data_IF_021029878608
#
_entry.id   IF_021029878608
#
_cell.length_a   1.000
_cell.length_b   1.000
_cell.length_c   1.000
_cell.angle_alpha   90.00
_cell.angle_beta   90.00
_cell.angle_gamma   90.00
#
_symmetry.space_group_name_H-M   'P 1'
#
loop_
_entity.id
_entity.type
_entity.pdbx_description
1 polymer ?
#
# COMPACT_ATOMS: atom_id res chain seq x y z
N UNK A 1 2.13 9.92 20.78
CA UNK A 1 3.44 10.04 20.04
C UNK A 1 2.94 10.51 18.46
N UNK A 2 3.24 11.54 17.67
CA UNK A 2 3.11 11.68 16.78
C UNK A 2 3.76 10.65 15.19
N UNK A 3 2.47 10.41 14.94
CA UNK A 3 2.67 9.34 13.64
C UNK A 3 3.14 10.65 12.31
N UNK A 4 4.58 10.22 11.79
CA UNK A 4 4.87 11.43 10.58
C UNK A 4 4.67 11.21 9.70
N UNK A 5 4.10 9.52 9.52
CA UNK A 5 3.62 9.26 7.70
C UNK A 5 2.08 9.86 7.79
N UNK A 6 1.31 9.47 9.40
CA UNK A 6 -0.20 10.37 9.35
C UNK A 6 0.09 11.64 8.99
N UNK A 7 0.73 12.62 9.50
CA UNK A 7 0.98 13.87 9.63
C UNK A 7 1.14 14.28 8.22
N UNK A 8 1.96 13.56 7.32
CA UNK A 8 2.31 13.96 5.71
C UNK A 8 0.97 13.39 5.01
N UNK A 9 0.03 12.76 5.21
CA UNK A 9 -1.16 12.24 4.88
C UNK A 9 -1.93 13.31 5.11
N UNK A 10 -2.08 13.91 5.99
CA UNK A 10 -2.65 14.72 7.09
C UNK A 10 -2.76 16.14 5.74
N UNK A 11 -1.35 16.45 6.44
CA UNK A 11 -1.10 17.61 5.44
C UNK A 11 -1.15 17.83 3.97
N UNK A 12 -1.19 16.55 3.25
CA UNK A 12 -1.27 16.50 1.86
C UNK A 12 -2.66 16.25 1.58
N UNK A 13 -3.66 15.60 2.30
CA UNK A 13 -5.27 15.59 1.65
C UNK A 13 -6.17 16.79 1.92
N UNK A 14 -5.89 17.48 2.90
CA UNK A 14 -6.40 18.67 3.35
C UNK A 14 -5.96 20.14 2.78
N UNK A 15 -4.96 20.46 2.45
CA UNK A 15 -4.35 21.50 2.34
C UNK A 15 -3.48 21.85 0.56
N UNK A 16 -3.77 22.68 0.09
CA UNK A 16 -2.63 23.65 -0.92
C UNK A 16 -1.77 24.16 -0.07
N UNK A 17 -0.56 24.61 -0.74
CA UNK A 17 0.11 25.60 -0.13
C UNK A 17 -0.25 26.88 0.82
N UNK A 18 0.26 26.75 1.52
CA UNK A 18 -0.24 27.76 2.98
C UNK A 18 0.66 28.41 3.31
N UNK A 19 -0.08 29.61 4.12
CA UNK A 19 1.05 30.39 5.35
C UNK A 19 2.11 29.44 6.34
N UNK A 20 1.43 28.14 6.62
CA UNK A 20 2.29 26.81 7.23
C UNK A 20 2.97 26.24 6.88
N UNK A 21 2.49 25.82 5.49
CA UNK A 21 2.76 24.03 4.70
C UNK A 21 3.10 24.98 3.72
N UNK A 22 4.14 24.37 2.90
CA UNK A 22 5.04 24.20 1.68
C UNK A 22 5.46 22.77 1.20
N UNK A 23 5.53 22.57 0.12
CA UNK A 23 5.85 21.44 -1.18
C UNK A 23 7.09 21.99 -1.48
N UNK A 24 8.14 20.72 -1.45
CA UNK A 24 8.95 21.08 -2.45
C UNK A 24 9.47 19.67 -3.40
N UNK A 25 9.88 19.51 -4.69
CA UNK A 25 10.31 18.39 -5.23
C UNK A 25 11.41 17.96 -4.61
N UNK A 26 12.66 19.03 -4.64
CA UNK A 26 14.07 18.50 -3.81
C UNK A 26 14.38 19.31 -2.71
N UNK A 27 15.35 19.39 -1.98
CA UNK A 27 15.90 20.21 -1.19
C UNK A 27 17.71 19.93 -1.45
N UNK A 28 18.19 21.49 -2.23
CA UNK A 28 19.27 21.42 -2.55
C UNK A 28 20.09 22.52 -1.64
N UNK A 29 20.78 21.79 -0.78
CA UNK A 29 21.35 22.92 0.12
C UNK A 29 22.92 22.49 0.28
N UNK A 30 23.32 21.71 -1.21
CA UNK A 30 24.78 21.95 -2.19
C UNK A 30 25.40 23.74 -2.30
N UNK A 31 24.21 24.22 -2.78
CA UNK A 31 24.34 25.58 -3.85
C UNK A 31 24.30 26.55 -3.04
N UNK A 32 24.91 28.10 -2.96
CA UNK A 32 24.69 29.20 -2.33
C UNK A 32 23.02 29.21 -2.64
N UNK A 33 22.48 29.53 -3.77
CA UNK A 33 21.08 29.51 -4.16
C UNK A 33 20.20 28.58 -3.49
N UNK A 34 20.49 27.47 -3.66
CA UNK A 34 19.68 26.35 -2.94
C UNK A 34 19.52 26.55 -0.83
N UNK A 35 20.89 27.36 -0.77
CA UNK A 35 20.56 27.39 0.84
C UNK A 35 19.76 28.88 0.99
N UNK A 36 19.92 29.77 0.13
CA UNK A 36 19.14 31.08 -0.06
C UNK A 36 18.03 30.66 0.30
N UNK A 37 17.67 30.10 -0.86
CA UNK A 37 15.85 29.65 -1.00
C UNK A 37 15.06 28.94 0.20
N UNK A 38 16.10 28.02 0.38
CA UNK A 38 15.55 27.61 1.86
C UNK A 38 15.39 27.95 3.43
N UNK A 39 16.67 28.84 3.29
CA UNK A 39 16.44 30.23 4.51
C UNK A 39 15.60 30.54 4.48
N UNK A 40 15.10 31.42 3.09
CA UNK A 40 14.05 32.05 3.00
C UNK A 40 12.55 31.57 3.20
N UNK A 41 12.21 30.76 2.92
CA UNK A 41 11.16 29.73 3.15
C UNK A 41 10.94 29.60 5.01
N UNK A 42 12.11 29.15 5.43
CA UNK A 42 12.53 29.23 7.12
C UNK A 42 12.05 29.93 7.80
N UNK A 43 12.83 30.85 6.59
CA UNK A 43 12.37 32.75 7.26
C UNK A 43 10.68 33.12 7.47
N UNK A 44 10.50 32.87 6.32
CA UNK A 44 8.92 33.65 5.67
C UNK A 44 7.75 32.34 6.91
N UNK A 45 7.94 31.42 6.80
CA UNK A 45 7.08 30.47 7.34
C UNK A 45 7.01 30.42 8.98
N UNK A 46 7.93 30.85 9.57
CA UNK A 46 8.84 30.87 11.04
C UNK A 46 8.05 32.45 11.13
N UNK A 47 8.22 34.18 10.68
CA UNK A 47 7.67 35.27 11.25
C UNK A 47 5.34 34.84 10.72
N UNK A 48 5.75 34.21 9.80
CA UNK A 48 3.88 33.99 9.99
C UNK A 48 3.29 33.22 10.86
N UNK A 49 4.00 32.49 11.07
CA UNK A 49 3.60 31.01 12.25
C UNK A 49 4.28 31.45 13.53
N UNK A 50 3.95 32.62 14.69
CA UNK A 50 4.85 32.54 15.90
C UNK A 50 4.53 31.92 16.97
N UNK A 51 3.26 31.09 16.54
CA UNK A 51 2.46 30.58 17.96
C UNK A 51 1.89 29.20 17.39
N UNK A 52 2.50 29.15 16.14
CA UNK A 52 2.33 27.30 15.67
C UNK A 52 3.50 26.81 14.57
N UNK A 53 3.73 25.49 14.77
CA UNK A 53 4.14 24.75 13.96
C UNK A 53 4.12 25.25 12.75
N UNK A 54 5.17 25.06 11.55
CA UNK A 54 4.85 25.10 9.89
C UNK A 54 6.01 23.58 9.28
N UNK A 55 5.42 23.64 8.24
CA UNK A 55 5.90 22.42 8.06
C UNK A 55 6.30 22.27 6.23
N UNK A 56 7.49 22.04 5.74
CA UNK A 56 7.48 21.91 4.20
C UNK A 56 8.07 20.32 4.25
N UNK A 57 7.26 19.96 2.89
CA UNK A 57 7.70 18.26 2.70
C UNK A 57 8.72 18.31 1.35
N UNK A 58 9.39 17.70 1.79
CA UNK A 58 10.44 17.26 0.61
C UNK A 58 10.34 15.95 -0.22
N UNK A 59 10.01 16.06 -2.02
CA UNK A 59 9.86 14.37 -2.27
C UNK A 59 8.29 14.59 -2.74
N UNK A 60 7.75 15.52 -2.84
CA UNK A 60 6.55 15.81 -3.18
C UNK A 60 6.16 16.64 -4.74
N UNK A 61 5.36 15.89 -5.75
CA UNK A 61 5.12 16.88 -6.69
C UNK A 61 4.22 18.07 -6.46
N UNK A 62 4.32 19.45 -6.95
CA UNK A 62 3.35 20.51 -6.63
C UNK A 62 2.13 20.10 -7.21
N UNK A 63 1.98 19.84 -8.28
CA UNK A 63 0.49 19.88 -9.18
C UNK A 63 -0.19 18.61 -8.16
N UNK A 64 -0.06 17.47 -8.20
CA UNK A 64 -0.55 16.10 -8.09
C UNK A 64 -0.68 15.96 -6.92
N UNK A 65 0.46 16.29 -5.47
CA UNK A 65 0.82 15.79 -4.27
C UNK A 65 1.01 14.59 -4.72
N UNK A 66 1.52 13.88 -5.43
CA UNK A 66 2.11 12.51 -5.52
C UNK A 66 3.69 12.72 -4.68
N UNK A 67 3.79 11.86 -4.06
CA UNK A 67 4.49 11.37 -3.39
C UNK A 67 5.66 10.62 -4.01
N UNK A 68 6.89 11.77 -4.63
CA UNK A 68 7.95 11.09 -5.54
C UNK A 68 9.20 10.27 -4.64
N UNK A 69 8.91 10.73 -3.46
CA UNK A 69 10.58 10.21 -2.57
C UNK A 69 12.05 11.14 -3.11
N UNK A 70 12.79 11.22 -1.86
CA UNK A 70 14.25 11.89 -2.33
C UNK A 70 14.88 10.70 -1.41
N UNK A 71 16.22 10.97 -1.85
CA UNK A 71 17.03 10.26 -1.17
C UNK A 71 17.46 10.42 0.18
N UNK A 72 18.16 9.59 1.39
CA UNK A 72 18.04 10.28 2.96
C UNK A 72 19.56 11.36 2.57
N UNK A 73 19.07 12.40 3.94
CA UNK A 73 19.43 13.24 4.17
C UNK A 73 19.82 13.65 5.53
N UNK A 74 20.91 13.99 5.97
CA UNK A 74 21.51 14.24 7.16
C UNK A 74 20.91 15.45 7.95
N UNK A 75 20.20 15.74 8.93
CA UNK A 75 19.75 16.55 9.35
C UNK A 75 20.90 17.79 9.81
N UNK A 76 22.06 16.94 10.59
CA UNK A 76 23.12 17.83 11.43
C UNK A 76 23.35 19.30 10.95
N UNK A 77 23.37 19.35 9.32
CA UNK A 77 24.06 20.74 8.93
C UNK A 77 22.65 21.87 8.88
N UNK A 78 21.33 21.24 8.70
CA UNK A 78 20.39 22.07 8.66
C UNK A 78 20.64 23.20 9.38
N UNK A 79 20.54 22.98 11.15
CA UNK A 79 20.05 24.02 12.36
C UNK A 79 21.43 25.05 12.11
N UNK A 80 22.63 24.68 12.22
CA UNK A 80 23.96 25.05 11.57
C UNK A 80 24.07 25.78 10.59
N UNK A 81 23.44 25.77 9.43
CA UNK A 81 23.09 26.81 8.37
C UNK A 81 22.18 27.96 8.74
N UNK A 82 21.22 27.52 9.58
CA UNK A 82 20.05 28.67 10.17
C UNK A 82 20.42 29.45 11.08
N UNK A 83 21.56 29.01 12.02
CA UNK A 83 21.94 30.03 12.68
C UNK A 83 23.50 30.84 12.22
N UNK A 84 23.84 30.32 11.16
CA UNK A 84 25.03 31.23 10.20
C UNK A 84 24.73 32.13 9.89
N UNK A 85 23.51 32.35 9.32
CA UNK A 85 22.66 33.32 8.33
C UNK A 85 21.80 34.06 8.88
N UNK A 86 20.37 33.40 9.57
CA UNK A 86 20.01 34.48 10.29
C UNK A 86 20.27 34.89 11.90
N UNK A 87 19.54 35.87 12.37
CA UNK A 87 18.82 36.58 13.25
C UNK A 87 18.08 36.38 14.00
N UNK A 88 17.36 35.66 15.05
CA UNK A 88 16.15 34.98 16.01
C UNK A 88 15.74 33.96 15.12
N UNK A 89 16.95 32.88 14.65
CA UNK A 89 15.92 31.52 13.81
C UNK A 89 15.59 30.68 14.38
N UNK A 90 14.46 30.08 13.87
CA UNK A 90 13.53 29.19 14.78
C UNK A 90 14.11 28.11 14.61
N UNK A 91 14.00 26.94 16.01
CA UNK A 91 14.37 25.63 15.90
C UNK A 91 13.63 24.79 14.61
N UNK A 92 14.92 23.83 14.01
CA UNK A 92 13.93 23.10 13.04
C UNK A 92 14.20 21.70 13.13
N UNK A 93 13.57 20.50 13.04
CA UNK A 93 13.58 19.33 13.01
C UNK A 93 13.46 18.42 11.44
N UNK A 94 14.77 17.99 10.82
CA UNK A 94 14.17 17.20 10.00
C UNK A 94 14.33 16.14 10.18
N UNK A 95 13.08 14.93 9.48
CA UNK A 95 13.14 13.85 10.05
C UNK A 95 12.60 13.18 7.93
N UNK A 96 13.92 11.99 8.08
CA UNK A 96 13.54 10.88 6.61
C UNK A 96 12.38 10.05 7.08
N UNK A 97 11.14 10.47 6.57
CA UNK A 97 9.99 8.87 6.89
C UNK A 97 9.86 8.32 5.36
N UNK A 98 10.15 7.43 5.95
CA UNK A 98 9.81 5.74 4.39
C UNK A 98 8.37 5.91 4.69
N UNK A 99 7.78 5.68 3.22
CA UNK A 99 6.64 5.25 3.16
C UNK A 99 6.68 4.16 2.00
N UNK A 100 5.73 2.91 2.32
CA UNK A 100 5.79 1.98 1.68
C UNK A 100 5.64 1.77 0.13
N UNK A 101 5.35 2.73 -0.56
CA UNK A 101 5.28 2.32 -1.95
C UNK A 101 6.35 3.48 -2.28
N UNK A 102 7.24 3.83 -2.03
CA UNK A 102 8.42 4.18 -2.51
C UNK A 102 9.42 3.31 -3.15
N UNK A 103 10.46 3.58 -3.78
CA UNK A 103 11.46 2.94 -3.87
C UNK A 103 12.66 2.28 -3.08
N UNK A 104 13.21 1.36 -2.89
CA UNK A 104 14.04 0.89 -1.50
C UNK A 104 15.32 2.10 -1.45
N UNK A 105 15.40 2.55 -0.30
CA UNK A 105 16.17 3.74 -0.08
C UNK A 105 15.87 4.96 -0.02
N UNK A 106 14.43 4.91 -0.79
CA UNK A 106 13.88 6.47 -0.63
C UNK A 106 12.84 6.94 0.52
N UNK A 107 13.43 8.67 0.85
CA UNK A 107 12.12 8.68 1.97
C UNK A 107 11.33 10.24 1.35
N UNK A 108 10.47 10.59 2.29
CA UNK A 108 10.00 11.91 2.40
C UNK A 108 10.70 12.70 3.56
N UNK A 109 11.24 14.44 3.37
CA UNK A 109 11.86 14.58 3.66
C UNK A 109 10.45 15.60 4.71
N UNK A 110 10.72 15.46 6.22
CA UNK A 110 9.81 16.18 6.69
C UNK A 110 10.38 17.23 7.64
N UNK A 111 10.45 18.93 7.40
CA UNK A 111 10.94 19.81 8.12
C UNK A 111 9.60 19.90 8.67
N UNK A 112 9.71 19.98 10.21
CA UNK A 112 9.34 20.53 11.49
C UNK A 112 9.53 22.19 11.64
N UNK A 113 9.36 23.38 11.14
CA UNK A 113 9.57 24.28 11.80
C UNK A 113 8.61 24.81 13.02
N UNK A 114 9.21 25.13 14.65
CA UNK A 114 8.86 25.34 15.48
C UNK A 114 8.55 27.20 15.75
N UNK A 115 7.52 26.99 16.17
CA UNK A 115 6.98 28.74 16.34
C UNK A 115 8.24 29.35 17.55
N UNK A 116 8.70 30.64 17.22
CA UNK A 116 9.40 31.03 17.91
C UNK A 116 8.84 32.76 17.50
N UNK A 117 8.59 33.71 18.84
CA UNK A 117 8.33 35.44 18.99
C UNK A 117 9.15 35.67 18.24
N UNK A 118 8.78 37.10 17.64
CA UNK A 118 10.14 38.30 17.08
C UNK A 118 9.69 38.13 15.80
N UNK A 119 10.95 39.01 15.14
CA UNK A 119 11.09 38.84 14.01
C UNK A 119 12.56 37.94 13.73
N UNK A 120 12.51 37.19 12.60
CA UNK A 120 13.45 36.25 12.28
C UNK A 120 13.96 37.03 10.68
N UNK A 121 15.32 37.50 10.72
CA UNK A 121 15.47 38.13 9.43
C UNK A 121 17.51 37.75 9.22
N UNK A 122 17.70 37.94 7.72
CA UNK A 122 19.09 37.66 7.61
C UNK A 122 19.80 38.72 7.84
N UNK A 123 20.84 38.40 9.11
CA UNK A 123 22.18 39.05 9.36
C UNK A 123 23.45 38.98 8.97
N UNK A 124 23.30 38.18 7.30
CA UNK A 124 24.65 38.20 6.48
C UNK A 124 23.71 37.99 4.90
N UNK A 125 24.78 38.63 3.92
CA UNK A 125 23.86 38.45 2.67
C UNK A 125 24.70 36.75 2.34
N UNK A 126 23.45 36.22 1.54
CA UNK A 126 23.47 35.17 0.60
C UNK A 126 22.67 35.37 -0.57
N UNK A 127 23.84 34.77 -1.66
CA UNK A 127 23.21 35.00 -3.13
C UNK A 127 22.71 36.22 -3.32
N UNK A 128 21.32 36.12 -3.64
CA UNK A 128 20.56 37.54 -4.29
C UNK A 128 20.04 38.44 -2.80
N UNK A 129 20.27 37.50 -1.55
CA UNK A 129 19.37 38.06 -0.50
C UNK A 129 20.28 39.35 -0.03
N UNK A 130 20.32 40.16 0.50
CA UNK A 130 20.94 41.25 1.11
C UNK A 130 20.88 40.93 2.85
N UNK A 131 21.51 41.63 3.44
CA UNK A 131 21.93 41.41 4.66
C UNK A 131 20.24 42.77 5.36
N UNK A 132 20.34 42.28 6.58
CA UNK A 132 19.00 43.15 7.34
C UNK A 132 16.92 42.34 6.86
N UNK A 133 17.69 41.57 5.32
CA UNK A 133 16.16 40.74 4.84
C UNK A 133 15.18 40.25 5.52
N UNK A 134 14.15 40.37 5.30
CA UNK A 134 13.15 39.60 6.21
C UNK A 134 11.91 39.59 5.65
N UNK A 135 11.47 38.13 5.35
CA UNK A 135 10.36 37.75 4.92
C UNK A 135 9.21 37.14 5.96
N UNK A 136 8.32 37.40 5.42
CA UNK A 136 6.51 36.83 5.67
C UNK A 136 5.89 36.33 5.17
N UNK A 137 4.86 35.19 5.18
CA UNK A 137 4.31 34.84 4.17
C UNK A 137 2.91 34.81 4.07
N UNK A 138 2.08 35.13 2.91
CA UNK A 138 0.92 35.32 2.96
C UNK A 138 0.28 34.41 1.78
N UNK A 139 -0.35 33.87 2.10
CA UNK A 139 -0.73 32.64 1.44
C UNK A 139 0.07 31.26 1.10
N UNK A 140 0.25 31.28 -0.11
CA UNK A 140 1.91 30.08 -0.79
C UNK A 140 3.27 30.89 -1.11
N UNK A 141 3.01 32.44 -0.94
CA UNK A 141 3.70 33.48 -1.20
C UNK A 141 4.59 34.36 -0.09
N UNK A 142 6.05 34.04 -0.44
CA UNK A 142 7.01 34.78 0.69
C UNK A 142 7.45 36.19 0.09
N UNK A 143 6.56 36.95 0.76
CA UNK A 143 7.08 38.51 0.57
C UNK A 143 8.15 39.22 1.73
N UNK A 144 8.84 40.16 0.83
CA UNK A 144 10.23 40.60 1.13
C UNK A 144 9.96 41.58 2.14
N UNK A 145 9.26 41.24 2.92
CA UNK A 145 8.93 42.23 4.54
C UNK A 145 8.35 41.57 5.59
N UNK A 146 9.02 42.03 6.48
CA UNK A 146 8.28 41.43 7.84
C UNK A 146 6.65 42.02 8.05
N UNK A 147 6.04 41.35 8.32
CA UNK A 147 4.44 41.20 8.56
C UNK A 147 3.91 40.72 10.02
N UNK A 148 3.41 41.21 10.48
CA UNK A 148 2.56 40.70 11.88
C UNK A 148 2.06 39.92 10.94
N UNK A 149 1.75 38.34 11.61
CA UNK A 149 0.65 37.03 11.24
C UNK A 149 -0.60 37.80 11.37
N UNK A 150 -0.95 37.79 9.60
CA UNK A 150 -3.32 38.69 10.39
C UNK A 150 -3.68 37.14 9.82
N UNK A 151 -3.12 35.91 10.19
CA UNK A 151 -4.06 34.78 10.33
C UNK A 151 -3.79 33.81 11.38
N UNK A 152 -4.13 33.48 12.36
CA UNK A 152 -4.01 32.62 13.04
C UNK A 152 -4.02 31.07 12.76
N UNK A 153 -3.22 30.45 12.62
CA UNK A 153 -3.41 28.84 12.33
C UNK A 153 -3.24 27.93 13.32
N UNK A 154 -2.97 28.36 14.38
CA UNK A 154 -2.76 28.02 15.58
C UNK A 154 -3.92 26.44 15.85
N UNK A 155 -5.04 26.44 15.94
CA UNK A 155 -6.52 25.88 15.91
C UNK A 155 -5.99 24.86 14.73
N UNK A 156 -5.80 25.36 13.67
CA UNK A 156 -5.94 24.32 12.55
C UNK A 156 -4.72 23.66 12.40
N UNK A 157 -3.74 23.97 12.68
CA UNK A 157 -1.92 23.25 13.85
C UNK A 157 -2.53 22.19 14.08
N UNK A 158 -3.11 22.88 15.39
CA UNK A 158 -3.17 21.39 16.30
C UNK A 158 -4.39 20.69 16.01
N UNK A 159 -5.61 21.02 15.39
CA UNK A 159 -6.55 20.02 15.20
C UNK A 159 -5.40 19.14 14.08
N UNK A 160 -4.79 19.32 12.85
CA UNK A 160 -4.25 18.37 12.13
C UNK A 160 -3.29 17.23 13.05
N UNK A 161 -2.03 18.44 14.21
CA UNK A 161 -1.43 17.32 14.89
C UNK A 161 -1.80 16.30 15.78
N UNK A 162 -3.13 16.87 16.54
CA UNK A 162 -4.06 15.81 17.28
C UNK A 162 -4.48 14.76 16.23
N UNK A 163 -4.91 15.44 15.16
CA UNK A 163 -5.47 13.91 14.29
C UNK A 163 -4.46 12.87 13.42
N UNK A 164 -2.98 13.46 13.69
CA UNK A 164 -1.70 12.78 13.74
C UNK A 164 -1.07 11.91 14.46
N UNK A 165 -1.63 12.24 15.85
CA UNK A 165 -1.53 11.12 17.28
C UNK A 165 -1.95 9.73 16.74
N UNK A 166 -0.52 8.80 16.89
CA UNK A 166 -1.71 7.47 17.20
C UNK A 166 -2.35 7.54 18.54
N UNK A 167 -3.58 7.50 18.12
CA UNK A 167 -4.34 6.87 19.26
C UNK A 167 -4.30 5.58 20.08
N UNK A 168 -3.59 5.54 21.05
CA UNK A 168 -3.36 3.87 21.41
C UNK A 168 -4.85 3.30 21.59
N UNK A 169 -5.81 4.09 22.01
CA UNK A 169 -7.29 3.68 22.17
C UNK A 169 -7.96 3.19 20.96
N UNK A 170 -7.54 4.33 20.00
CA UNK A 170 -8.19 3.81 18.57
C UNK A 170 -7.92 3.03 17.72
N UNK A 171 -6.69 2.61 18.29
CA UNK A 171 -5.93 0.78 17.60
C UNK A 171 -6.20 -0.10 18.61
N UNK A 172 -6.31 -0.36 19.85
CA UNK A 172 -7.46 -0.97 20.58
C UNK A 172 -8.76 -1.06 20.43
N UNK A 173 -9.43 0.05 20.13
CA UNK A 173 -10.56 -0.07 19.76
C UNK A 173 -10.84 -0.60 17.94
N UNK A 174 -9.83 -0.69 17.64
CA UNK A 174 -9.93 -1.14 15.90
C UNK A 174 -9.48 -2.62 15.98
N UNK A 175 -8.92 -2.69 16.91
CA UNK A 175 -8.58 -4.08 17.06
C UNK A 175 -9.77 -5.02 17.57
N UNK A 176 -10.49 -4.54 19.10
CA UNK A 176 -11.57 -4.96 19.34
C UNK A 176 -12.77 -5.44 18.11
N UNK A 177 -12.92 -4.15 17.88
CA UNK A 177 -13.84 -3.96 16.38
C UNK A 177 -13.27 -5.07 15.18
N UNK A 178 -12.72 -5.25 15.13
CA UNK A 178 -11.89 -6.58 13.94
C UNK A 178 -12.29 -7.90 14.64
N UNK A 179 -11.89 -8.35 15.88
CA UNK A 179 -12.16 -9.40 16.91
C UNK A 179 -13.41 -9.38 16.85
N UNK A 180 -14.40 -8.70 17.42
CA UNK A 180 -15.77 -8.90 18.04
C UNK A 180 -16.75 -8.66 17.11
N UNK A 181 -16.50 -7.92 16.09
CA UNK A 181 -17.64 -7.52 15.51
C UNK A 181 -17.74 -7.71 14.22
N UNK A 182 -16.51 -7.45 13.25
CA UNK A 182 -16.67 -7.38 11.81
C UNK A 182 -16.61 -9.21 11.05
N UNK A 183 -16.21 -9.53 12.13
CA UNK A 183 -15.74 -11.24 11.90
C UNK A 183 -16.19 -12.35 12.88
N UNK A 184 -17.53 -12.35 13.19
CA UNK A 184 -18.15 -12.63 14.45
C UNK A 184 -18.44 -14.35 14.17
N UNK A 185 -18.08 -15.01 13.08
CA UNK A 185 -18.09 -16.58 12.38
C UNK A 185 -17.07 -17.35 12.00
N UNK A 186 -15.57 -16.30 12.47
CA UNK A 186 -14.41 -16.75 12.44
C UNK A 186 -13.95 -16.52 13.55
N UNK A 187 -12.29 -17.39 13.58
CA UNK A 187 -11.28 -17.03 14.43
C UNK A 187 -10.48 -15.98 14.11
N UNK A 188 -11.01 -14.50 14.62
CA UNK A 188 -9.96 -13.47 14.27
C UNK A 188 -8.75 -13.84 14.99
N UNK A 189 -7.25 -13.69 14.40
CA UNK A 189 -6.00 -13.25 15.11
C UNK A 189 -5.70 -12.05 15.34
N UNK A 190 -4.47 -11.84 16.29
CA UNK A 190 -3.70 -10.69 15.76
C UNK A 190 -2.13 -10.91 16.17
N UNK A 191 -1.37 -10.19 15.89
CA UNK A 191 -0.38 -9.91 16.13
C UNK A 191 0.67 -8.78 15.92
N UNK A 192 1.63 -8.50 17.10
CA UNK A 192 2.23 -7.36 17.17
C UNK A 192 3.74 -7.22 16.68
N UNK A 193 3.99 -6.82 15.45
CA UNK A 193 5.00 -6.69 14.81
C UNK A 193 6.16 -5.96 15.40
N UNK A 194 7.42 -5.64 15.58
CA UNK A 194 8.36 -4.69 16.41
C UNK A 194 7.71 -3.55 17.15
N UNK A 195 6.69 -4.39 18.18
CA UNK A 195 6.09 -3.03 18.93
C UNK A 195 4.88 -2.10 18.66
N UNK A 196 5.11 -1.95 16.81
CA UNK A 196 4.45 -0.71 16.02
C UNK A 196 3.10 -1.49 15.43
N UNK A 197 3.45 -2.73 15.12
CA UNK A 197 2.60 -2.91 13.90
C UNK A 197 2.04 -3.98 14.06
N UNK A 198 0.23 -2.97 14.66
CA UNK A 198 -0.23 -4.79 14.84
C UNK A 198 -1.34 -4.97 13.71
N UNK A 199 -0.96 -6.29 13.29
CA UNK A 199 -2.00 -6.90 12.11
C UNK A 199 -2.96 -7.67 12.66
N UNK A 200 -3.74 -7.93 12.14
CA UNK A 200 -5.11 -8.71 12.31
C UNK A 200 -5.47 -9.19 11.32
N UNK A 201 -5.93 -11.00 11.36
CA UNK A 201 -6.25 -11.52 10.38
C UNK A 201 -7.59 -12.49 10.96
N UNK A 202 -8.66 -12.83 9.86
CA UNK A 202 -9.39 -13.65 10.44
C UNK A 202 -9.54 -14.63 8.73
N UNK A 203 -9.99 -15.76 8.92
CA UNK A 203 -10.88 -16.51 8.08
C UNK A 203 -11.05 -18.08 8.24
N UNK A 204 -11.99 -18.64 7.74
CA UNK A 204 -12.83 -19.92 7.78
C UNK A 204 -11.89 -21.38 7.63
N UNK A 205 -11.29 -21.65 8.92
CA UNK A 205 -10.48 -23.14 9.00
C UNK A 205 -10.70 -24.14 8.48
N UNK A 206 -9.95 -24.64 7.75
CA UNK A 206 -10.33 -25.89 6.77
C UNK A 206 -8.92 -26.98 7.10
N UNK A 207 -9.19 -28.03 7.31
CA UNK A 207 -8.47 -29.08 8.36
C UNK A 207 -8.39 -30.11 6.83
N UNK A 208 -7.41 -30.44 6.38
CA UNK A 208 -6.85 -31.27 5.04
C UNK A 208 -5.42 -31.81 5.36
N UNK A 209 -5.92 -33.06 5.92
CA UNK A 209 -4.02 -34.19 5.80
C UNK A 209 -3.28 -33.82 6.55
N UNK A 210 -3.74 -33.10 7.86
CA UNK A 210 -3.51 -32.53 8.58
C UNK A 210 -2.56 -31.19 8.76
N UNK A 211 -3.07 -30.75 7.87
CA UNK A 211 -2.87 -29.01 7.76
C UNK A 211 -3.91 -28.33 7.42
N UNK A 212 -3.59 -26.83 8.29
CA UNK A 212 -4.67 -26.25 8.18
C UNK A 212 -4.65 -25.14 6.90
N UNK A 213 -5.79 -25.16 6.39
CA UNK A 213 -5.78 -23.96 5.49
C UNK A 213 -6.94 -22.76 6.00
N UNK A 214 -6.71 -22.08 5.54
CA UNK A 214 -7.83 -20.60 5.57
C UNK A 214 -8.59 -20.13 4.79
N UNK A 215 -10.06 -20.13 4.51
CA UNK A 215 -10.82 -19.67 3.34
C UNK A 215 -11.71 -18.46 3.58
N UNK A 216 -12.21 -17.45 2.55
CA UNK A 216 -12.75 -16.15 2.84
C UNK A 216 -11.62 -15.34 3.96
N UNK A 217 -10.54 -14.98 3.38
CA UNK A 217 -9.60 -14.58 4.29
C UNK A 217 -9.32 -13.13 4.40
N UNK A 218 -9.61 -12.07 5.68
CA UNK A 218 -9.44 -11.03 5.72
C UNK A 218 -8.00 -10.48 6.49
N UNK A 219 -6.96 -9.24 6.29
CA UNK A 219 -5.89 -9.81 6.70
C UNK A 219 -5.54 -7.51 6.51
N UNK A 220 -5.70 -7.46 7.94
CA UNK A 220 -5.47 -5.51 8.15
C UNK A 220 -4.35 -5.67 9.10
N UNK A 221 -3.92 -4.23 8.58
CA UNK A 221 -2.56 -3.73 9.15
C UNK A 221 -3.26 -2.36 10.30
N UNK A 222 -4.02 -2.59 11.39
CA UNK A 222 -4.57 -1.84 12.14
C UNK A 222 -4.11 -0.36 12.06
N UNK A 223 -2.81 -0.50 12.32
CA UNK A 223 -1.82 0.95 12.78
C UNK A 223 -2.10 2.36 11.55
N UNK A 224 -2.24 1.12 9.91
CA UNK A 224 -1.70 2.37 8.90
C UNK A 224 -3.41 2.16 8.33
N UNK A 225 -4.36 1.58 8.81
CA UNK A 225 -5.75 1.43 8.33
C UNK A 225 -5.71 1.10 6.91
N UNK A 226 -5.17 -0.34 6.81
CA UNK A 226 -4.74 -0.88 5.48
C UNK A 226 -4.76 -2.21 5.56
N UNK A 227 -6.10 -2.57 4.00
CA UNK A 227 -6.45 -3.84 4.03
C UNK A 227 -5.28 -4.37 3.14
N UNK A 228 -4.89 -5.41 3.67
CA UNK A 228 -3.65 -5.89 2.68
C UNK A 228 -3.99 -7.16 2.37
N UNK A 229 -4.87 -7.91 2.45
CA UNK A 229 -5.41 -9.18 1.95
C UNK A 229 -6.50 -9.28 1.94
N UNK A 230 -7.65 -9.67 0.90
CA UNK A 230 -8.94 -10.07 0.94
C UNK A 230 -9.12 -11.29 0.16
N UNK A 231 -9.18 -12.18 0.32
CA UNK A 231 -10.05 -12.55 -0.50
C UNK A 231 -11.25 -14.03 0.15
N UNK A 232 -12.55 -13.92 -1.00
CA UNK A 232 -13.54 -14.43 -0.68
C UNK A 232 -13.42 -16.70 -1.14
N UNK A 233 -12.09 -16.50 -1.98
CA UNK A 233 -12.20 -17.42 -2.75
C UNK A 233 -11.28 -18.44 -2.62
N UNK A 234 -9.93 -17.97 -2.16
CA UNK A 234 -8.59 -18.41 -2.34
C UNK A 234 -8.67 -19.35 -0.95
N UNK A 235 -7.83 -20.42 -1.22
CA UNK A 235 -7.25 -21.42 0.28
C UNK A 235 -6.00 -20.88 0.21
N UNK A 236 -5.78 -20.32 1.91
CA UNK A 236 -4.22 -19.72 2.12
C UNK A 236 -3.40 -20.49 3.18
N UNK A 237 -2.58 -20.42 3.52
CA UNK A 237 -1.91 -20.59 4.98
C UNK A 237 -1.09 -19.21 5.20
N UNK A 238 -1.23 -19.21 6.38
CA UNK A 238 -0.28 -18.15 7.35
C UNK A 238 0.55 -18.00 7.68
N UNK A 239 1.66 -18.32 8.08
CA UNK A 239 2.61 -18.51 8.48
C UNK A 239 3.60 -17.01 9.12
N UNK A 240 3.83 -17.01 10.45
CA UNK A 240 4.75 -15.69 10.73
C UNK A 240 5.55 -16.00 11.75
N UNK A 241 6.91 -15.22 12.43
CA UNK A 241 7.66 -14.98 13.46
C UNK A 241 7.61 -13.28 13.95
N UNK A 242 8.67 -13.42 14.37
CA UNK A 242 8.59 -12.07 15.07
C UNK A 242 8.88 -10.74 14.01
N UNK A 243 9.44 -11.48 12.74
CA UNK A 243 10.07 -9.68 11.93
C UNK A 243 9.02 -10.39 10.54
N UNK A 244 8.25 -11.30 10.11
CA UNK A 244 7.79 -11.30 8.90
C UNK A 244 6.35 -11.90 8.59
N UNK A 245 5.89 -11.49 8.32
CA UNK A 245 4.09 -12.55 7.84
C UNK A 245 4.10 -13.30 6.58
N UNK A 246 4.12 -14.10 6.37
CA UNK A 246 3.86 -15.04 5.09
C UNK A 246 2.33 -15.73 4.82
N UNK A 247 2.11 -15.05 4.20
CA UNK A 247 0.78 -15.72 3.25
C UNK A 247 1.21 -16.24 2.04
N UNK A 248 0.34 -17.83 2.17
CA UNK A 248 0.66 -18.92 0.88
C UNK A 248 -0.69 -19.50 0.64
N UNK A 249 -0.85 -18.64 -1.27
CA UNK A 249 -2.04 -19.18 -1.69
C UNK A 249 -1.93 -20.02 -2.44
N UNK A 250 -3.30 -21.12 -2.20
CA UNK A 250 -2.76 -22.58 -3.30
C UNK A 250 -4.26 -22.19 -3.95
N UNK A 251 -4.13 -23.06 -5.07
CA UNK A 251 -4.99 -23.48 -6.36
C UNK A 251 -5.33 -25.05 -5.80
N UNK A 252 -6.91 -24.77 -5.78
CA UNK A 252 -7.44 -26.36 -6.04
C UNK A 252 -7.48 -26.70 -7.31
N UNK A 253 -7.04 -27.86 -7.07
CA UNK A 253 -6.82 -28.39 -8.66
C UNK A 253 -7.17 -30.02 -8.12
N UNK A 254 -8.40 -30.24 -8.61
CA UNK A 254 -9.69 -31.38 -8.79
C UNK A 254 -9.21 -32.39 -9.99
N UNK A 255 -8.37 -33.86 -9.50
CA UNK A 255 -8.15 -34.60 -10.70
C UNK A 255 -8.34 -35.97 -10.35
N UNK A 256 -9.51 -36.77 -10.75
CA UNK A 256 -9.92 -38.05 -10.50
C UNK A 256 -10.56 -38.37 -9.28
N UNK A 257 -11.33 -37.62 -8.02
CA UNK A 257 -11.07 -37.92 -7.13
C UNK A 257 -10.46 -37.45 -5.98
N UNK A 258 -8.93 -37.17 -6.68
CA UNK A 258 -7.70 -36.54 -5.99
C UNK A 258 -8.08 -35.31 -5.48
N UNK A 259 -8.37 -34.27 -4.88
CA UNK A 259 -8.10 -32.66 -4.47
C UNK A 259 -6.40 -32.81 -4.28
N UNK A 260 -5.56 -32.10 -4.93
CA UNK A 260 -4.89 -31.36 -4.80
C UNK A 260 -4.51 -29.94 -4.92
N UNK A 261 -4.06 -29.33 -3.42
CA UNK A 261 -4.08 -27.91 -3.44
C UNK A 261 -2.43 -27.10 -4.29
N UNK A 262 -2.21 -26.74 -4.35
CA UNK A 262 -1.34 -26.40 -5.04
C UNK A 262 -0.04 -25.28 -4.76
N UNK A 263 0.84 -24.76 -4.31
CA UNK A 263 1.50 -23.25 -3.95
C UNK A 263 1.23 -22.98 -5.11
N UNK A 264 0.45 -21.10 -5.17
CA UNK A 264 0.32 -20.91 -6.06
C UNK A 264 0.99 -19.18 -6.46
N UNK A 265 0.35 -18.46 -5.07
CA UNK A 265 1.72 -17.36 -4.52
C UNK A 265 2.37 -17.16 -3.31
N UNK A 266 2.78 -16.54 -2.90
CA UNK A 266 3.65 -16.01 -1.62
C UNK A 266 3.78 -14.45 -1.65
N UNK A 267 3.17 -14.38 -0.65
CA UNK A 267 3.26 -12.62 0.19
C UNK A 267 3.95 -12.78 1.16
N UNK A 268 5.16 -11.67 0.90
CA UNK A 268 5.64 -11.94 2.53
C UNK A 268 5.31 -10.44 2.88
N UNK A 269 5.31 -10.37 4.05
CA UNK A 269 5.50 -8.72 4.72
C UNK A 269 6.48 -8.48 5.98
N UNK A 270 7.92 -7.84 5.69
CA UNK A 270 8.63 -7.81 6.14
C UNK A 270 8.94 -6.85 7.31
N UNK A 271 8.99 -6.31 8.51
CA UNK A 271 8.84 -5.62 9.08
C UNK A 271 10.45 -5.36 9.71
N UNK A 272 10.78 -4.08 9.92
CA UNK A 272 11.62 -3.78 10.45
C UNK A 272 12.02 -3.15 11.61
N UNK A 273 13.03 -2.83 12.12
CA UNK A 273 13.22 -2.07 13.71
C UNK A 273 13.07 -0.51 13.14
N UNK A 274 13.40 -0.30 12.29
CA UNK A 274 12.98 0.93 11.60
C UNK A 274 11.81 1.32 11.33
N UNK A 275 10.90 0.98 12.09
CA UNK A 275 9.92 1.07 11.86
C UNK A 275 8.62 0.95 10.53
N UNK A 276 9.25 0.26 9.43
CA UNK A 276 9.24 0.51 8.16
C UNK A 276 8.37 -1.32 7.83
N UNK A 277 7.88 -1.57 6.77
CA UNK A 277 7.70 -2.64 6.44
C UNK A 277 7.72 -2.70 4.90
N UNK A 278 8.23 -3.79 4.26
CA UNK A 278 7.78 -4.11 2.77
C UNK A 278 6.64 -5.01 2.34
N UNK A 279 6.61 -4.92 1.62
CA UNK A 279 5.33 -6.46 0.66
C UNK A 279 6.19 -6.52 -0.42
N UNK A 280 6.31 -7.81 -0.30
CA UNK A 280 6.78 -8.58 -1.60
C UNK A 280 5.73 -9.67 -2.14
N UNK A 281 5.54 -9.90 -3.07
CA UNK A 281 4.50 -10.77 -3.39
C UNK A 281 5.68 -11.89 -4.78
N UNK A 282 5.24 -12.67 -4.83
CA UNK A 282 6.15 -14.00 -5.51
C UNK A 282 5.23 -15.46 -6.28
N UNK A 283 4.47 -14.99 -7.83
CA UNK A 283 4.51 -16.64 -8.14
C UNK A 283 5.25 -17.80 -7.79
N UNK A 284 4.79 -18.79 -7.24
CA UNK A 284 5.87 -20.19 -7.07
C UNK A 284 4.87 -21.43 -8.05
N UNK A 285 3.90 -20.77 -8.30
CA UNK A 285 3.27 -21.98 -9.27
C UNK A 285 3.81 -22.69 -9.71
N UNK A 286 3.81 -23.87 -9.68
CA UNK A 286 4.86 -25.00 -10.74
C UNK A 286 3.56 -25.89 -11.34
N UNK A 287 3.69 -25.89 -12.78
CA UNK A 287 2.45 -26.70 -13.56
C UNK A 287 2.50 -27.88 -13.71
N UNK A 288 1.63 -28.82 -13.01
CA UNK A 288 1.56 -30.45 -12.82
C UNK A 288 2.15 -31.12 -13.94
N UNK A 289 2.70 -32.00 -14.37
CA UNK A 289 3.09 -32.94 -14.84
C UNK A 289 1.88 -33.41 -15.34
N UNK A 290 1.43 -33.65 -16.53
CA UNK A 290 0.65 -34.46 -17.05
C UNK A 290 0.62 -35.10 -18.15
N UNK A 291 0.54 -36.29 -18.18
CA UNK A 291 0.61 -36.86 -19.95
C UNK A 291 -0.04 -36.20 -21.25
N UNK A 292 0.30 -35.88 -21.89
CA UNK A 292 -0.25 -34.81 -23.08
C UNK A 292 -1.49 -35.84 -24.03
N UNK A 293 -1.02 -37.14 -24.05
CA UNK A 293 -2.32 -37.84 -24.63
C UNK A 293 -3.72 -38.02 -23.91
N UNK A 294 -3.57 -37.76 -22.56
CA UNK A 294 -4.79 -37.60 -21.26
C UNK A 294 -4.84 -36.51 -21.93
N UNK A 295 -4.43 -35.12 -21.64
CA UNK A 295 -4.73 -33.34 -22.28
C UNK A 295 -5.55 -33.48 -23.20
N UNK A 296 -4.99 -34.40 -24.32
CA UNK A 296 -5.63 -33.94 -25.85
C UNK A 296 -7.00 -35.09 -25.34
N UNK A 297 -6.94 -35.66 -24.71
CA UNK A 297 -8.49 -36.78 -24.26
C UNK A 297 -9.60 -35.54 -23.58
N UNK A 298 -9.12 -34.76 -22.75
CA UNK A 298 -9.55 -34.19 -21.66
C UNK A 298 -10.51 -32.83 -22.19
N UNK A 299 -9.16 -32.35 -23.47
CA UNK A 299 -9.42 -31.19 -24.22
C UNK A 299 -10.94 -31.51 -25.07
N UNK A 300 -10.58 -32.96 -25.52
CA UNK A 300 -11.56 -32.67 -26.68
C UNK A 300 -12.93 -33.51 -25.80
N UNK A 301 -12.75 -34.35 -24.62
CA UNK A 301 -13.99 -34.23 -23.83
C UNK A 301 -14.94 -33.12 -23.49
N UNK A 302 -14.19 -32.09 -23.21
CA UNK A 302 -14.98 -30.63 -22.15
C UNK A 302 -15.24 -30.16 -23.22
N UNK A 303 -14.44 -29.81 -24.63
CA UNK A 303 -15.57 -29.27 -25.74
C UNK A 303 -16.45 -29.91 -26.39
N UNK A 304 -16.80 -31.05 -26.50
CA UNK A 304 -17.88 -31.93 -26.63
C UNK A 304 -19.01 -31.14 -25.55
N UNK A 305 -18.81 -31.57 -24.27
CA UNK A 305 -19.37 -31.48 -22.93
C UNK A 305 -20.27 -29.89 -23.58
N UNK A 306 -19.02 -28.70 -23.44
CA UNK A 306 -19.58 -27.21 -23.83
C UNK A 306 -20.59 -26.93 -25.16
N UNK A 307 -20.49 -27.35 -26.07
CA UNK A 307 -21.35 -27.37 -27.10
C UNK A 307 -22.76 -28.21 -26.64
N UNK A 308 -22.90 -29.43 -26.05
CA UNK A 308 -24.19 -29.96 -25.12
C UNK A 308 -24.66 -28.88 -24.61
N UNK A 309 -24.04 -28.41 -23.79
CA UNK A 309 -24.31 -27.61 -22.93
C UNK A 309 -25.23 -26.31 -23.94
N UNK A 310 -24.42 -25.76 -24.58
CA UNK A 310 -24.75 -24.35 -25.63
C UNK A 310 -25.84 -24.89 -26.20
N UNK A 311 -25.68 -26.19 -26.57
CA UNK A 311 -27.12 -26.43 -27.75
C UNK A 311 -28.28 -27.20 -26.91
N UNK A 312 -28.28 -26.74 -25.63
CA UNK A 312 -29.28 -26.84 -24.12
C UNK A 312 -29.42 -28.51 -24.52
N UNK A 313 -28.74 -29.54 -24.85
CA UNK A 313 -28.64 -30.60 -24.57
C UNK A 313 -28.80 -31.48 -23.21
N UNK A 314 -29.20 -32.51 -23.03
CA UNK A 314 -29.44 -33.38 -21.62
C UNK A 314 -28.20 -33.91 -21.35
N UNK A 315 -26.97 -33.64 -20.48
CA UNK A 315 -25.97 -34.54 -19.98
C UNK A 315 -26.30 -35.55 -19.50
N UNK A 316 -25.82 -36.53 -19.13
CA UNK A 316 -25.61 -37.99 -18.56
C UNK A 316 -25.44 -37.70 -17.17
N UNK A 317 -25.54 -38.31 -16.63
CA UNK A 317 -24.87 -38.16 -14.40
C UNK A 317 -23.77 -38.45 -14.70
N UNK A 318 -22.78 -38.82 -15.56
CA UNK A 318 -21.12 -39.25 -15.68
C UNK A 318 -20.94 -37.55 -16.03
N UNK A 319 -21.47 -37.12 -17.23
CA UNK A 319 -20.85 -35.86 -17.62
C UNK A 319 -21.88 -34.36 -16.48
N UNK A 320 -22.54 -34.32 -16.03
CA UNK A 320 -22.73 -33.75 -15.16
C UNK A 320 -22.21 -33.97 -13.70
N UNK A 321 -21.36 -34.75 -13.27
CA UNK A 321 -20.35 -34.91 -12.39
C UNK A 321 -19.19 -34.64 -12.63
N UNK A 322 -18.74 -34.55 -13.87
CA UNK A 322 -17.37 -33.95 -14.58
C UNK A 322 -17.55 -32.77 -14.38
N UNK A 323 -18.64 -32.03 -14.45
CA UNK A 323 -18.52 -30.34 -14.69
C UNK A 323 -17.80 -29.57 -13.64
N UNK A 324 -17.47 -29.90 -12.45
CA UNK A 324 -16.67 -29.72 -11.39
C UNK A 324 -15.63 -29.41 -11.78
N UNK A 325 -14.90 -29.85 -12.90
CA UNK A 325 -13.86 -30.31 -12.86
C UNK A 325 -13.27 -29.62 -14.64
N UNK A 326 -14.56 -29.20 -15.38
CA UNK A 326 -14.17 -28.63 -16.22
C UNK A 326 -13.13 -27.28 -16.83
N UNK A 327 -13.72 -26.67 -15.98
CA UNK A 327 -13.15 -25.36 -15.87
C UNK A 327 -11.45 -25.28 -15.92
N UNK A 328 -11.16 -26.24 -14.78
CA UNK A 328 -9.67 -26.23 -13.88
C UNK A 328 -8.52 -27.28 -15.46
N UNK A 329 -9.84 -28.28 -15.38
CA UNK A 329 -9.05 -28.96 -16.42
C UNK A 329 -8.55 -28.49 -17.87
N UNK A 330 -9.62 -27.28 -18.33
CA UNK A 330 -9.30 -26.72 -19.70
C UNK A 330 -8.39 -26.14 -19.54
N UNK A 331 -8.05 -25.27 -18.21
CA UNK A 331 -6.83 -24.08 -17.66
C UNK A 331 -5.51 -25.19 -17.49
N UNK A 332 -5.55 -26.32 -17.41
CA UNK A 332 -4.59 -27.40 -17.22
C UNK A 332 -3.89 -27.40 -18.69
N UNK A 333 -5.59 -27.65 -19.47
CA UNK A 333 -4.45 -27.34 -21.00
C UNK A 333 -4.18 -26.51 -21.75
N UNK A 334 -4.64 -25.57 -21.40
CA UNK A 334 -3.57 -23.79 -21.69
C UNK A 334 -2.74 -24.14 -21.18
N UNK A 335 -2.04 -24.39 -20.22
CA UNK A 335 -0.95 -24.31 -19.68
C UNK A 335 0.05 -25.43 -19.80
N UNK A 336 -0.22 -26.36 -20.08
CA UNK A 336 0.02 -27.08 -21.40
C UNK A 336 0.67 -27.14 -22.89
N UNK A 337 0.31 -25.98 -23.47
CA UNK A 337 0.26 -25.15 -24.80
C UNK A 337 -1.09 -25.50 -25.66
N UNK A 338 -2.28 -26.25 -24.95
CA UNK A 338 -2.97 -25.87 -26.10
C UNK A 338 -3.88 -24.56 -25.88
N UNK A 339 -3.29 -23.78 -27.11
CA UNK A 339 -3.19 -22.20 -26.51
C UNK A 339 -5.18 -21.98 -26.90
N UNK A 340 -5.88 -22.75 -27.52
CA UNK A 340 -7.46 -22.53 -27.81
C UNK A 340 -8.28 -22.76 -26.58
N UNK A 341 -7.82 -24.11 -25.66
CA UNK A 341 -8.64 -24.02 -24.88
C UNK A 341 -8.85 -23.31 -23.48
N UNK A 342 -7.88 -22.06 -23.56
CA UNK A 342 -8.33 -20.09 -23.06
C UNK A 342 -9.52 -19.67 -23.90
N UNK A 343 -9.66 -19.34 -25.18
CA UNK A 343 -10.43 -19.41 -25.83
C UNK A 343 -11.90 -20.08 -26.19
N UNK A 344 -11.76 -21.59 -25.81
CA UNK A 344 -12.97 -22.26 -25.64
C UNK A 344 -13.85 -21.71 -24.07
N UNK A 345 -12.65 -21.76 -23.37
CA UNK A 345 -13.42 -21.04 -21.70
C UNK A 345 -14.04 -19.68 -21.82
N UNK A 346 -13.58 -18.56 -22.83
CA UNK A 346 -13.73 -17.38 -22.59
C UNK A 346 -15.46 -17.22 -23.82
N UNK A 347 -15.31 -17.88 -24.95
CA UNK A 347 -16.38 -17.87 -25.57
C UNK A 347 -17.38 -18.56 -25.23
N UNK A 348 -17.57 -19.32 -23.94
CA UNK A 348 -18.22 -19.97 -23.07
C UNK A 348 -18.92 -19.17 -21.80
N UNK A 349 -18.26 -17.99 -21.47
CA UNK A 349 -18.88 -17.15 -20.36
C UNK A 349 -20.35 -17.09 -20.50
N UNK A 350 -20.91 -17.06 -21.07
CA UNK A 350 -22.37 -16.51 -20.80
C UNK A 350 -22.87 -18.24 -20.42
N UNK A 351 -22.60 -19.04 -21.14
CA UNK A 351 -23.10 -20.70 -20.88
C UNK A 351 -22.92 -20.79 -19.33
N UNK A 352 -21.37 -20.36 -18.97
CA UNK A 352 -21.41 -21.00 -17.33
C UNK A 352 -22.10 -19.62 -16.45
N UNK A 353 -22.49 -18.27 -17.41
CA UNK A 353 -22.82 -17.49 -16.38
C UNK A 353 -24.67 -17.85 -16.63
N UNK A 354 -25.47 -18.85 -17.43
CA UNK A 354 -26.50 -18.65 -17.05
C UNK A 354 -26.92 -20.40 -16.82
N UNK A 355 -25.67 -20.95 -16.60
CA UNK A 355 -26.21 -22.67 -16.05
C UNK A 355 -26.85 -22.48 -14.89
N UNK A 356 -27.95 -23.74 -14.66
CA UNK A 356 -28.34 -23.82 -13.39
C UNK A 356 -27.62 -24.01 -12.14
N UNK A 357 -26.19 -24.37 -12.34
CA UNK A 357 -25.17 -24.40 -11.41
C UNK A 357 -24.27 -23.46 -11.27
N UNK A 358 -24.59 -22.78 -10.08
CA UNK A 358 -23.66 -21.55 -9.86
C UNK A 358 -22.11 -21.44 -9.56
N UNK A 359 -21.31 -22.62 -9.23
CA UNK A 359 -20.25 -23.27 -9.23
C UNK A 359 -19.54 -23.15 -10.06
N UNK A 360 -20.15 -23.29 -11.74
CA UNK A 360 -19.55 -23.20 -13.02
C UNK A 360 -18.99 -21.91 -13.30
N UNK A 361 -20.17 -21.04 -12.63
CA UNK A 361 -19.62 -19.85 -13.13
C UNK A 361 -18.47 -19.01 -12.05
N UNK A 362 -18.60 -19.67 -10.91
CA UNK A 362 -17.43 -19.09 -9.45
C UNK A 362 -16.22 -19.70 -10.14
N UNK A 363 -15.92 -21.22 -10.59
CA UNK A 363 -14.82 -21.91 -11.48
C UNK A 363 -14.47 -21.19 -12.19
N UNK A 364 -14.78 -20.72 -13.56
CA UNK A 364 -14.85 -19.75 -14.57
C UNK A 364 -14.08 -18.43 -14.25
N UNK A 365 -14.46 -17.89 -13.14
CA UNK A 365 -14.05 -16.55 -12.42
C UNK A 365 -12.71 -16.96 -11.92
N UNK A 366 -12.27 -17.60 -11.19
CA UNK A 366 -10.87 -18.39 -10.88
C UNK A 366 -10.17 -18.97 -11.17
N UNK A 367 -10.51 -19.29 -12.74
CA UNK A 367 -9.18 -19.97 -13.79
C UNK A 367 -8.92 -18.32 -14.71
N UNK A 368 -9.95 -17.97 -14.84
CA UNK A 368 -9.69 -16.73 -15.68
C UNK A 368 -8.74 -15.45 -14.56
N UNK A 369 -8.70 -15.58 -13.13
CA UNK A 369 -7.86 -14.81 -12.70
C UNK A 369 -6.94 -15.67 -12.60
N UNK A 370 -6.61 -16.60 -12.40
CA UNK A 370 -5.11 -17.31 -12.24
C UNK A 370 -4.47 -17.52 -13.43
N UNK A 371 -4.88 -17.70 -14.57
CA UNK A 371 -4.64 -17.59 -15.97
C UNK A 371 -4.09 -15.68 -15.93
N UNK A 372 -4.96 -14.48 -15.49
CA UNK A 372 -4.23 -13.16 -16.09
C UNK A 372 -3.39 -12.96 -14.95
N UNK A 373 -3.10 -13.61 -13.45
CA UNK A 373 -2.04 -13.40 -12.68
C UNK A 373 -0.54 -13.99 -13.50
N UNK A 374 -0.86 -15.45 -13.93
CA UNK A 374 0.30 -15.90 -14.53
C UNK A 374 0.82 -15.07 -15.60
N UNK A 375 0.20 -14.48 -16.24
CA UNK A 375 0.33 -13.73 -18.22
C UNK A 375 1.24 -12.50 -17.21
N UNK A 376 1.02 -11.69 -16.15
CA UNK A 376 1.74 -9.90 -15.96
C UNK A 376 2.86 -10.35 -15.05
N UNK A 377 2.89 -11.63 -14.81
CA UNK A 377 5.17 -11.97 -13.93
C UNK A 377 5.74 -12.24 -15.14
N UNK A 378 5.44 -13.26 -16.69
CA UNK A 378 5.97 -13.65 -17.29
C UNK A 378 6.06 -12.16 -18.29
N UNK A 379 5.48 -11.60 -18.03
CA UNK A 379 5.95 -10.03 -18.99
C UNK A 379 6.73 -9.02 -18.27
N UNK A 380 7.81 -9.23 -16.83
CA UNK A 380 8.45 -8.39 -16.50
C UNK A 380 9.54 -9.40 -15.70
N UNK A 381 9.80 -10.36 -16.06
CA UNK A 381 11.20 -11.07 -16.84
C UNK A 381 11.36 -10.79 -18.09
#
# INVERSE_FOLDING_TARGET
MINKRLLIKNLLAHHTENSFFDKKQQLNLHTLEGKAKFLKHVCSLSNSNPYNQSFILVGIEDEKNTIMGIDFYDDSHIQNLLNAYLENPPQIQYENVIFPHLENGMVVGLVTIYPKKGKCYFKKRIYTIDEGASFSRIGSISHPEYHTAKINNSEIVDSILKASVTNLQNTIDSVLQFVTKTHPDMKPKYHVFKEYFTLCWAGIEKVKKGEVYLSRVDIELINEQVKIFYSALDEVSITFNDDEFIITEYVKIGFRKNNRYIPFSVQKIIFSDSMTYQITSEIIFETPEIDKRHLYHLYNYYTLILNKLSQHKRLGLTEQNDLQNLCYSLMLCYLHGFKKAKEVLINHKEVFKNYKQPFLYTSFKEVMRILRKLKYETQNE
#
